data_IF_842910965290
#
_entry.id   IF_842910965290
#
_cell.length_a   1.000
_cell.length_b   1.000
_cell.length_c   1.000
_cell.angle_alpha   90.00
_cell.angle_beta   90.00
_cell.angle_gamma   90.00
#
_symmetry.space_group_name_H-M   'P 1'
#
loop_
_entity.id
_entity.type
_entity.pdbx_description
1 polymer ?
#
# COMPACT_ATOMS: atom_id res chain seq x y z
N UNK A 1 -16.64 -13.95 3.33
CA UNK A 1 -15.84 -14.01 1.42
C UNK A 1 -15.06 -12.76 1.25
N UNK A 2 -14.03 -13.09 0.22
CA UNK A 2 -13.07 -11.69 -0.06
C UNK A 2 -14.21 -11.50 -1.56
N UNK A 3 -14.38 -9.80 -1.03
CA UNK A 3 -14.95 -8.83 -2.20
C UNK A 3 -14.21 -7.84 -2.78
N UNK A 4 -13.16 -8.12 -3.55
CA UNK A 4 -12.24 -7.00 -4.19
C UNK A 4 -12.86 -5.92 -4.99
N UNK A 5 -14.10 -5.94 -5.15
CA UNK A 5 -14.66 -4.71 -5.78
C UNK A 5 -15.51 -3.47 -4.76
N UNK A 6 -15.66 -4.23 -3.45
CA UNK A 6 -15.72 -3.18 -2.08
C UNK A 6 -14.45 -2.93 -1.75
N UNK A 7 -13.10 -3.80 -2.01
CA UNK A 7 -11.96 -3.02 -1.52
C UNK A 7 -11.73 -2.15 -1.99
N UNK A 8 -11.72 -2.39 -3.48
CA UNK A 8 -11.24 -1.20 -4.90
C UNK A 8 -12.44 0.38 -4.75
N UNK A 9 -13.63 0.16 -4.26
CA UNK A 9 -14.60 1.38 -3.92
C UNK A 9 -13.88 2.11 -2.44
N UNK A 10 -13.47 1.18 -1.67
CA UNK A 10 -13.69 1.62 -0.22
C UNK A 10 -11.86 2.34 -0.61
N UNK A 11 -10.82 2.32 -1.58
CA UNK A 11 -9.88 2.72 -1.50
C UNK A 11 -10.26 4.18 -2.40
N UNK A 12 -11.44 3.63 -3.41
CA UNK A 12 -11.29 5.18 -4.31
C UNK A 12 -11.66 6.45 -3.26
N UNK A 13 -12.88 5.88 -2.39
CA UNK A 13 -13.28 7.13 -1.77
C UNK A 13 -12.51 7.33 -0.85
N UNK A 14 -11.38 6.76 -0.15
CA UNK A 14 -10.25 7.20 0.75
C UNK A 14 -9.87 8.33 0.08
N UNK A 15 -9.46 7.87 -1.38
CA UNK A 15 -8.40 8.74 -1.90
C UNK A 15 -8.77 10.11 -2.25
N UNK A 16 -10.65 9.64 -3.52
CA UNK A 16 -10.94 11.39 -3.27
C UNK A 16 -11.48 12.10 -1.81
N UNK A 17 -11.71 11.30 -0.63
CA UNK A 17 -11.86 12.15 0.24
C UNK A 17 -10.15 12.81 0.76
N UNK A 18 -9.06 12.36 0.55
CA UNK A 18 -8.10 12.93 0.94
C UNK A 18 -7.49 13.87 0.32
N UNK A 19 -8.21 13.74 -1.55
CA UNK A 19 -7.67 15.11 -2.76
C UNK A 19 -8.66 16.47 -1.93
N UNK A 20 -9.86 15.68 -1.60
CA UNK A 20 -10.70 17.15 -1.14
C UNK A 20 -9.95 17.84 0.34
N UNK A 21 -9.55 16.73 1.07
CA UNK A 21 -8.89 17.54 2.32
C UNK A 21 -7.46 18.40 2.20
N UNK A 22 -6.62 17.87 1.39
CA UNK A 22 -5.31 18.25 0.94
C UNK A 22 -5.85 19.80 -0.43
N UNK A 23 -6.87 19.76 -0.76
CA UNK A 23 -7.43 21.00 -1.36
C UNK A 23 -7.52 22.21 -0.41
N UNK A 24 -8.28 22.12 0.65
CA UNK A 24 -8.38 22.92 1.32
C UNK A 24 -7.07 23.15 2.88
N UNK A 25 -6.41 22.11 2.62
CA UNK A 25 -4.98 22.41 3.64
C UNK A 25 -3.88 21.86 3.04
N UNK A 26 -2.82 23.47 2.55
CA UNK A 26 -1.74 23.57 2.28
C UNK A 26 -0.28 22.62 2.57
N UNK A 27 -0.69 22.58 4.11
CA UNK A 27 0.65 21.94 4.86
C UNK A 27 0.28 20.58 4.93
N UNK A 28 -0.91 20.00 4.83
CA UNK A 28 -0.94 18.36 4.79
C UNK A 28 -0.87 17.92 2.95
N UNK A 29 -0.98 18.87 2.16
CA UNK A 29 -0.74 18.55 0.82
C UNK A 29 0.90 18.59 0.53
N UNK A 30 1.65 19.57 1.10
CA UNK A 30 2.96 19.03 1.38
C UNK A 30 3.73 18.82 2.17
N UNK A 31 2.83 18.04 2.93
CA UNK A 31 3.76 17.14 3.33
C UNK A 31 3.38 15.99 2.82
N UNK A 32 2.43 15.63 2.30
CA UNK A 32 2.22 14.01 1.36
C UNK A 32 1.44 13.13 2.08
N UNK A 33 1.46 12.12 2.15
CA UNK A 33 0.75 10.65 2.54
C UNK A 33 1.40 9.30 2.57
N UNK A 34 1.40 8.43 3.79
CA UNK A 34 2.50 7.57 3.79
C UNK A 34 1.60 6.24 4.04
N UNK A 35 1.62 5.45 2.82
CA UNK A 35 0.68 4.50 2.62
C UNK A 35 1.09 3.14 3.23
N UNK A 36 0.30 2.76 4.05
CA UNK A 36 0.92 0.62 4.56
C UNK A 36 0.32 0.01 3.84
N UNK A 37 0.36 -1.00 3.06
CA UNK A 37 -0.80 -1.86 2.43
C UNK A 37 -0.62 -3.31 3.13
N UNK A 38 -1.12 -3.81 2.39
CA UNK A 38 -1.79 -5.38 2.75
C UNK A 38 -0.12 -6.25 2.52
N UNK A 39 -0.13 -7.54 3.11
CA UNK A 39 1.02 -8.13 3.08
C UNK A 39 0.75 -9.49 2.07
N UNK A 40 -0.35 -8.92 0.81
CA UNK A 40 -1.06 -10.00 -0.05
C UNK A 40 -0.53 -9.60 -1.75
N UNK A 41 0.48 -10.14 -1.94
CA UNK A 41 1.66 -9.73 -3.07
C UNK A 41 1.48 -10.24 -4.47
N UNK A 42 0.46 -11.47 -4.49
CA UNK A 42 0.64 -12.09 -5.54
C UNK A 42 -0.85 -12.25 -5.62
N UNK A 43 -1.21 -12.85 -7.49
CA UNK A 43 -2.49 -12.75 -8.38
C UNK A 43 -3.41 -11.60 -7.63
N UNK A 44 -4.70 -11.33 -7.39
CA UNK A 44 -5.18 -10.52 -7.17
C UNK A 44 -4.51 -9.49 -6.11
N UNK A 45 -4.00 -10.05 -5.13
CA UNK A 45 -3.09 -9.38 -4.45
C UNK A 45 -2.53 -7.81 -5.24
N UNK A 46 -1.56 -8.95 -5.95
CA UNK A 46 -0.15 -7.97 -6.49
C UNK A 46 -1.19 -6.84 -7.66
N UNK A 47 -2.44 -6.84 -8.37
CA UNK A 47 -3.61 -6.47 -8.81
C UNK A 47 -4.37 -5.06 -8.12
N UNK A 48 -4.65 -5.36 -7.08
CA UNK A 48 -4.63 -4.31 -5.67
C UNK A 48 -3.73 -3.50 -5.67
N UNK A 49 -2.13 -3.91 -5.75
CA UNK A 49 -0.95 -3.20 -5.15
C UNK A 49 -1.04 -2.07 -6.29
N UNK A 50 -0.75 -2.74 -7.87
CA UNK A 50 -1.05 -1.59 -8.90
C UNK A 50 -1.95 -0.57 -8.67
N UNK A 51 -3.59 -1.13 -8.62
CA UNK A 51 -4.69 -0.32 -8.70
C UNK A 51 -4.30 0.91 -7.36
N UNK A 52 -3.83 0.28 -6.17
CA UNK A 52 -3.58 1.61 -4.63
C UNK A 52 -2.04 2.42 -5.50
N UNK A 53 -1.16 2.38 -6.30
CA UNK A 53 -0.51 2.94 -6.83
C UNK A 53 -1.22 3.73 -7.44
N UNK A 54 -2.17 3.61 -8.47
CA UNK A 54 -2.44 4.09 -9.59
C UNK A 54 -4.11 5.69 -8.45
N UNK A 55 -4.54 4.60 -7.92
CA UNK A 55 -5.36 5.68 -7.02
C UNK A 55 -5.12 6.72 -6.39
N UNK A 56 -3.81 6.47 -5.35
CA UNK A 56 -3.32 7.65 -4.78
C UNK A 56 -1.99 8.11 -5.03
N UNK A 57 -2.27 8.25 -6.76
CA UNK A 57 -1.17 8.59 -7.22
C UNK A 57 0.50 8.37 -6.48
N UNK A 58 0.40 7.54 -6.17
CA UNK A 58 2.35 7.04 -5.86
C UNK A 58 2.82 7.63 -6.74
N UNK A 59 3.91 8.49 -6.32
CA UNK A 59 5.35 8.90 -6.77
C UNK A 59 6.43 7.70 -5.87
N UNK A 60 6.44 7.40 -4.90
CA UNK A 60 7.63 6.74 -4.66
C UNK A 60 7.02 5.20 -3.88
N UNK A 61 7.30 3.97 -4.30
CA UNK A 61 6.92 2.88 -3.49
C UNK A 61 8.06 1.94 -3.36
N UNK A 62 7.91 1.72 -1.77
CA UNK A 62 9.05 1.32 -1.04
C UNK A 62 8.96 -0.17 -0.81
N UNK A 63 9.44 -1.39 -1.32
CA UNK A 63 9.25 -2.66 -1.36
C UNK A 63 10.14 -3.43 -0.34
N UNK A 64 9.33 -3.78 0.63
CA UNK A 64 10.13 -4.68 1.73
C UNK A 64 10.56 -6.09 1.96
N UNK A 65 12.25 -6.25 1.44
CA UNK A 65 12.87 -7.19 1.73
C UNK A 65 11.81 -8.77 0.44
N UNK A 66 11.32 -8.09 -0.46
CA UNK A 66 10.96 -9.02 -1.55
C UNK A 66 11.48 -8.59 -3.36
N UNK A 67 12.68 -9.59 -3.61
CA UNK A 67 12.96 -9.19 -4.65
C UNK A 67 12.32 -9.21 -5.88
N UNK A 68 11.12 -10.66 -5.84
CA UNK A 68 10.14 -11.01 -7.29
C UNK A 68 9.33 -9.81 -6.90
N UNK A 69 9.12 -9.35 -6.01
CA UNK A 69 7.75 -8.11 -5.92
C UNK A 69 8.36 -7.14 -6.81
N UNK A 70 9.48 -6.31 -6.37
CA UNK A 70 10.29 -5.58 -6.48
C UNK A 70 10.51 -5.52 -8.17
N UNK A 71 10.71 -6.57 -8.25
CA UNK A 71 10.99 -6.11 -10.36
C UNK A 71 9.84 -6.06 -11.01
N UNK A 72 8.25 -7.06 -10.86
CA UNK A 72 7.49 -6.71 -11.01
C UNK A 72 6.63 -5.65 -11.04
N UNK A 73 6.79 -4.61 -9.60
CA UNK A 73 6.73 -3.68 -10.06
C UNK A 73 7.34 -2.66 -10.59
N UNK A 74 8.81 -2.41 -10.85
CA UNK A 74 9.49 -2.05 -11.49
C UNK A 74 8.77 -1.89 -12.84
N UNK A 75 8.89 -3.15 -13.24
CA UNK A 75 8.56 -3.58 -14.56
C UNK A 75 7.19 -2.85 -15.22
N UNK A 76 6.27 -2.76 -14.13
CA UNK A 76 4.87 -2.28 -14.33
C UNK A 76 4.68 -0.77 -14.24
N UNK A 77 5.36 -0.37 -13.44
CA UNK A 77 5.62 1.51 -13.74
C UNK A 77 6.63 2.00 -14.61
N UNK A 78 7.51 1.07 -15.37
CA UNK A 78 8.76 1.37 -16.58
C UNK A 78 8.04 3.06 -17.37
N UNK A 79 7.40 2.83 -18.12
CA UNK A 79 6.12 3.73 -18.59
C UNK A 79 6.36 5.30 -17.79
N UNK A 80 5.83 5.01 -16.73
CA UNK A 80 5.62 6.12 -15.51
C UNK A 80 7.07 6.83 -14.99
N UNK A 81 7.46 7.56 -15.64
CA UNK A 81 8.97 8.42 -14.92
C UNK A 81 8.68 8.97 -13.55
N UNK A 82 7.75 9.50 -13.17
CA UNK A 82 6.75 10.00 -11.85
C UNK A 82 6.91 9.47 -10.68
N UNK A 83 7.19 7.58 -11.35
CA UNK A 83 7.17 6.79 -9.83
C UNK A 83 8.32 6.10 -9.88
N UNK A 84 9.17 6.50 -8.36
CA UNK A 84 10.03 5.11 -8.38
C UNK A 84 10.35 4.02 -7.20
N UNK A 85 10.13 2.95 -7.32
CA UNK A 85 10.09 1.80 -7.12
C UNK A 85 11.71 1.37 -6.21
N UNK A 86 12.02 1.41 -5.13
CA UNK A 86 12.90 1.53 -4.22
C UNK A 86 12.68 0.26 -3.35
N UNK A 87 13.90 -1.11 -3.54
CA UNK A 87 14.21 -1.80 -2.82
C UNK A 87 14.63 -1.61 -1.87
N UNK A 88 14.33 -2.29 -0.22
CA UNK A 88 14.86 -1.92 0.75
C UNK A 88 14.80 -3.81 1.55
N UNK A 89 15.65 -3.22 2.31
CA UNK A 89 15.99 -4.71 3.18
C UNK A 89 15.34 -4.39 4.35
N UNK A 90 14.54 -5.69 5.15
CA UNK A 90 13.88 -5.87 6.23
C UNK A 90 14.45 -5.39 7.34
N UNK A 91 14.65 -4.83 8.70
CA UNK A 91 15.43 -4.99 9.78
C UNK A 91 15.73 -6.20 10.48
N UNK A 92 16.71 -6.38 11.08
CA UNK A 92 16.80 -7.74 11.75
C UNK A 92 16.50 -8.25 12.79
N UNK A 93 15.65 -7.27 13.47
CA UNK A 93 14.74 -7.43 14.77
C UNK A 93 13.13 -7.83 14.28
N UNK A 94 12.86 -7.84 12.70
CA UNK A 94 11.54 -7.89 12.20
C UNK A 94 11.44 -9.53 12.76
N UNK A 95 10.04 -10.17 13.21
CA UNK A 95 9.77 -11.11 13.34
C UNK A 95 8.19 -11.50 12.77
N UNK A 96 8.59 -13.03 12.88
CA UNK A 96 7.73 -13.65 11.70
C UNK A 96 6.26 -13.58 12.42
N UNK A 97 5.15 -13.35 12.10
CA UNK A 97 3.53 -13.37 13.32
C UNK A 97 2.82 -14.37 12.47
N UNK A 98 2.58 -15.31 13.00
CA UNK A 98 1.61 -16.75 12.91
C UNK A 98 0.47 -15.52 13.03
N UNK A 99 -0.73 -16.91 12.41
CA UNK A 99 -2.13 -16.44 12.32
C UNK A 99 -3.11 -16.19 13.72
N UNK A 100 -2.90 -17.27 14.91
CA UNK A 100 -2.77 -17.03 16.26
C UNK A 100 -2.45 -15.40 16.65
N UNK A 101 -1.09 -15.35 16.17
CA UNK A 101 -0.26 -13.76 17.63
C UNK A 101 -1.63 -12.48 16.49
N UNK A 102 -1.45 -12.86 15.31
CA UNK A 102 -2.50 -11.70 14.55
C UNK A 102 -3.96 -12.04 14.99
N UNK A 103 -4.28 -12.91 15.16
CA UNK A 103 -6.23 -13.08 15.03
C UNK A 103 -6.04 -12.10 16.87
N UNK A 104 -5.15 -12.71 18.45
CA UNK A 104 -4.98 -12.07 19.29
C UNK A 104 -4.89 -10.13 19.04
N UNK A 105 -4.10 -10.22 18.34
CA UNK A 105 -3.73 -8.57 18.27
C UNK A 105 -4.89 -8.09 17.82
N UNK A 106 -5.42 -8.39 17.26
CA UNK A 106 -6.77 -7.78 16.17
C UNK A 106 -8.13 -7.45 17.44
N UNK A 107 -8.01 -8.80 18.12
CA UNK A 107 -9.58 -8.75 19.44
C UNK A 107 -8.93 -7.49 20.48
N UNK A 108 -7.31 -7.64 20.88
CA UNK A 108 -7.34 -6.44 21.58
C UNK A 108 -7.06 -5.62 21.54
N UNK A 109 -7.46 -4.97 20.08
CA UNK A 109 -7.92 -3.64 19.41
C UNK A 109 -9.02 -3.11 19.58
N UNK A 110 -9.98 -3.47 20.24
CA UNK A 110 -11.90 -3.59 19.95
C UNK A 110 -12.13 -3.70 21.39
N UNK A 111 -11.25 -4.22 22.52
CA UNK A 111 -12.05 -4.04 23.73
C UNK A 111 -11.03 -3.02 24.11
#
# INVERSE_FOLDING_TARGET
>A
SINPDVYKALMRELAQTLETQFSGNAESRAAGMVINTMGWVEGLGYELLLNAIDIFKANVVLVLGQEKLWKMLKDAVQSKPNIDVVKLHKSEGVVLRNSKYRQKTRSFRIK
#
